data_IF_637727273073
#
_entry.id   IF_637727273073
#
_cell.length_a   1.000
_cell.length_b   1.000
_cell.length_c   1.000
_cell.angle_alpha   90.00
_cell.angle_beta   90.00
_cell.angle_gamma   90.00
#
_symmetry.space_group_name_H-M   'P 1'
#
loop_
_entity.id
_entity.type
_entity.pdbx_description
1 polymer ?
#
# COMPACT_ATOMS: atom_id res chain seq x y z
N UNK A 1 18.51 -35.60 -9.53
CA UNK A 1 19.37 -34.35 -9.61
C UNK A 1 17.86 -34.13 -8.48
N UNK A 2 18.18 -33.95 -7.30
CA UNK A 2 16.96 -33.25 -6.43
C UNK A 2 16.74 -31.95 -5.70
N UNK A 3 16.60 -31.01 -6.84
CA UNK A 3 16.14 -29.43 -6.02
C UNK A 3 15.68 -28.88 -4.77
N UNK A 4 16.17 -28.73 -3.79
CA UNK A 4 15.28 -28.64 -2.52
C UNK A 4 14.85 -27.19 -3.04
N UNK A 5 13.22 -27.04 -2.61
CA UNK A 5 12.83 -25.65 -2.76
C UNK A 5 13.66 -24.82 -1.72
N UNK A 6 13.97 -23.80 -2.01
CA UNK A 6 14.54 -22.46 -0.92
C UNK A 6 13.48 -22.09 -0.72
N UNK A 7 13.28 -21.96 0.55
CA UNK A 7 11.80 -21.26 1.74
C UNK A 7 12.59 -19.88 1.72
N UNK A 8 12.06 -19.05 0.69
CA UNK A 8 12.38 -17.95 1.07
C UNK A 8 11.30 -17.20 2.30
N UNK A 9 11.59 -16.99 3.47
CA UNK A 9 11.01 -16.49 4.49
C UNK A 9 10.52 -15.29 4.17
N UNK A 10 9.01 -15.36 3.74
CA UNK A 10 8.41 -14.15 3.74
C UNK A 10 8.43 -12.88 4.74
N UNK A 11 9.54 -12.00 5.22
CA UNK A 11 9.70 -10.94 5.61
C UNK A 11 8.15 -10.23 5.23
N UNK A 12 7.20 -10.05 6.42
CA UNK A 12 6.30 -8.78 5.89
C UNK A 12 6.73 -7.69 5.45
N UNK A 13 6.50 -7.46 4.06
CA UNK A 13 7.64 -5.86 3.49
C UNK A 13 6.64 -4.91 4.27
N UNK A 14 6.75 -4.92 5.65
CA UNK A 14 7.52 -3.57 6.50
C UNK A 14 8.54 -2.86 5.74
N UNK A 15 8.17 -2.03 4.58
CA UNK A 15 9.06 -1.26 4.41
C UNK A 15 9.88 -0.84 5.14
N UNK A 16 11.17 -1.03 5.61
CA UNK A 16 12.14 -0.69 6.49
C UNK A 16 11.62 0.95 6.24
N UNK A 17 11.78 1.74 7.80
CA UNK A 17 11.95 2.98 7.54
C UNK A 17 13.31 3.49 7.21
N UNK A 18 13.25 4.07 5.84
CA UNK A 18 14.35 4.41 5.16
C UNK A 18 15.42 5.02 6.23
N UNK A 19 15.98 4.37 6.09
CA UNK A 19 17.48 4.55 7.10
C UNK A 19 18.34 6.11 6.73
N UNK A 20 18.01 6.85 7.62
CA UNK A 20 18.75 8.25 7.80
C UNK A 20 19.82 8.01 8.09
N UNK A 21 20.82 8.25 7.07
CA UNK A 21 22.04 8.14 7.57
C UNK A 21 22.31 9.15 8.98
N UNK A 22 22.66 8.96 10.27
CA UNK A 22 23.13 9.21 11.28
C UNK A 22 23.64 10.88 10.85
N UNK A 23 23.02 11.99 11.67
CA UNK A 23 23.71 13.13 12.38
C UNK A 23 23.22 13.34 13.55
N UNK A 24 24.00 11.89 14.19
CA UNK A 24 24.33 12.31 15.83
C UNK A 24 24.73 13.65 16.42
N UNK A 25 23.89 13.47 17.80
CA UNK A 25 24.15 14.92 18.27
C UNK A 25 23.09 14.90 19.26
N UNK A 26 23.41 14.22 20.64
CA UNK A 26 22.94 14.51 21.77
C UNK A 26 21.53 15.22 22.47
N UNK A 27 20.93 14.41 22.77
CA UNK A 27 19.64 14.82 24.15
C UNK A 27 19.70 16.62 24.85
N UNK A 28 18.73 16.84 24.82
CA UNK A 28 18.26 17.19 26.54
C UNK A 28 16.33 17.13 26.18
N UNK A 29 15.96 16.02 27.72
CA UNK A 29 14.85 15.81 28.33
C UNK A 29 14.12 17.63 28.36
N UNK A 30 12.41 16.90 27.94
CA UNK A 30 11.41 18.18 28.66
C UNK A 30 10.24 17.66 28.19
N UNK A 31 9.48 17.29 29.39
CA UNK A 31 8.11 17.29 29.34
C UNK A 31 6.99 16.79 28.71
N UNK A 32 6.14 15.92 29.29
CA UNK A 32 4.73 15.48 29.25
C UNK A 32 4.12 16.98 29.38
N UNK A 33 3.11 16.87 28.35
CA UNK A 33 1.60 17.53 28.76
C UNK A 33 0.51 16.82 28.23
N UNK A 34 -0.42 16.25 28.99
CA UNK A 34 -1.71 15.85 28.65
C UNK A 34 -3.08 16.83 27.76
N UNK A 35 -3.99 15.99 27.02
CA UNK A 35 -4.65 16.53 26.09
C UNK A 35 -5.57 17.45 26.53
N UNK A 36 -5.98 18.93 25.95
CA UNK A 36 -7.35 19.16 25.70
C UNK A 36 -8.58 18.53 24.67
N UNK A 37 -9.18 18.24 25.51
CA UNK A 37 -10.37 18.53 24.66
C UNK A 37 -10.68 19.85 24.27
N UNK A 38 -11.62 19.64 23.09
CA UNK A 38 -12.37 20.06 22.48
C UNK A 38 -13.51 19.93 21.55
N UNK A 39 -15.18 20.00 22.14
CA UNK A 39 -16.11 19.52 21.79
C UNK A 39 -16.41 20.76 20.83
N UNK A 40 -16.66 20.54 19.54
CA UNK A 40 -17.43 21.25 18.74
C UNK A 40 -18.01 20.54 17.75
N UNK A 41 -20.04 20.17 18.11
CA UNK A 41 -20.74 20.06 16.91
C UNK A 41 -20.72 20.92 15.78
N UNK A 42 -21.14 21.12 14.51
CA UNK A 42 -22.59 21.54 14.39
C UNK A 42 -22.28 20.62 12.58
N UNK A 43 -23.51 20.22 12.01
CA UNK A 43 -24.25 20.10 11.62
C UNK A 43 -24.23 20.89 10.05
N UNK A 44 -24.28 20.13 9.06
CA UNK A 44 -24.59 21.25 7.79
C UNK A 44 -25.46 19.58 7.23
N UNK A 45 -26.99 19.80 7.15
CA UNK A 45 -27.52 18.43 5.79
C UNK A 45 -28.02 19.29 4.72
N UNK A 46 -27.16 17.96 4.05
CA UNK A 46 -27.39 18.43 2.08
C UNK A 46 -28.28 17.04 2.14
N UNK A 47 -29.50 17.18 1.91
CA UNK A 47 -30.62 16.20 1.15
C UNK A 47 -30.24 16.38 -0.52
N UNK A 48 -29.32 15.12 -1.09
CA UNK A 48 -29.33 15.23 -2.32
C UNK A 48 -30.68 13.97 -2.91
N UNK A 49 -31.01 14.10 -4.02
CA UNK A 49 -32.42 12.85 -4.56
C UNK A 49 -31.93 11.54 -4.38
N UNK A 50 -32.82 10.90 -3.90
CA UNK A 50 -32.47 9.58 -3.59
C UNK A 50 -32.79 8.91 -5.52
N UNK A 51 -31.73 7.96 -5.63
CA UNK A 51 -31.70 7.45 -7.06
C UNK A 51 -32.34 6.19 -7.02
N UNK A 52 -32.93 5.49 -7.70
CA UNK A 52 -33.72 4.28 -7.60
C UNK A 52 -32.86 3.55 -7.72
N UNK A 53 -33.27 2.32 -6.72
CA UNK A 53 -32.17 1.45 -6.77
C UNK A 53 -32.65 0.23 -8.18
N UNK A 54 -31.10 0.26 -8.91
CA UNK A 54 -31.01 -0.87 -9.85
C UNK A 54 -31.00 -2.08 -9.34
N UNK A 55 -32.42 -2.92 -9.98
CA UNK A 55 -32.49 -4.50 -9.44
C UNK A 55 -30.88 -4.99 -9.77
N UNK A 56 -29.50 -4.83 -9.33
CA UNK A 56 -28.77 -5.88 -9.46
C UNK A 56 -28.97 -7.36 -9.20
N UNK A 57 -28.59 -7.86 -10.37
CA UNK A 57 -28.71 -9.42 -10.60
C UNK A 57 -27.58 -9.52 -9.73
N UNK A 58 -27.47 -9.97 -8.54
CA UNK A 58 -26.49 -10.36 -7.82
C UNK A 58 -26.59 -11.82 -7.31
N UNK A 59 -25.72 -12.39 -7.30
CA UNK A 59 -25.71 -14.09 -7.09
C UNK A 59 -26.32 -14.47 -5.65
N UNK A 60 -27.20 -15.73 -6.10
CA UNK A 60 -27.73 -16.09 -4.18
C UNK A 60 -26.63 -16.45 -3.64
N UNK A 61 -27.19 -16.57 -2.47
CA UNK A 61 -26.54 -16.88 -1.52
C UNK A 61 -25.97 -18.74 -1.19
N UNK A 62 -27.35 -19.12 -2.49
CA UNK A 62 -27.48 -20.81 -2.23
C UNK A 62 -26.27 -21.70 -3.10
N UNK A 63 -25.28 -21.04 -3.99
CA UNK A 63 -24.49 -21.78 -4.04
C UNK A 63 -23.62 -20.48 -4.57
N UNK A 64 -22.16 -20.57 -3.86
CA UNK A 64 -21.46 -19.59 -3.68
C UNK A 64 -19.70 -20.42 -4.07
N UNK A 65 -19.38 -19.95 -5.58
CA UNK A 65 -18.13 -20.32 -6.16
C UNK A 65 -16.91 -20.73 -4.72
N UNK A 66 -16.71 -21.55 -4.88
CA UNK A 66 -15.36 -21.88 -3.71
C UNK A 66 -14.63 -20.86 -3.78
N UNK A 67 -13.71 -20.72 -2.99
CA UNK A 67 -12.58 -19.72 -2.73
C UNK A 67 -11.38 -19.94 -3.42
N UNK A 68 -10.54 -21.20 -4.38
CA UNK A 68 -9.68 -20.97 -4.93
C UNK A 68 -10.32 -20.59 -6.50
N UNK A 69 -11.75 -20.99 -7.04
CA UNK A 69 -12.23 -20.40 -8.43
C UNK A 69 -12.14 -19.23 -8.08
N UNK A 70 -12.64 -18.08 -7.06
CA UNK A 70 -12.38 -16.99 -6.77
C UNK A 70 -11.31 -16.36 -7.32
N UNK A 71 -10.66 -16.55 -6.14
CA UNK A 71 -9.03 -16.45 -6.20
C UNK A 71 -8.32 -16.69 -7.98
N UNK A 72 -8.40 -17.65 -8.41
CA UNK A 72 -7.86 -18.49 -9.94
C UNK A 72 -8.71 -16.92 -10.87
N UNK A 73 -10.02 -16.48 -10.62
CA UNK A 73 -10.78 -15.29 -11.32
C UNK A 73 -10.44 -14.24 -11.12
N UNK A 74 -9.91 -13.65 -9.77
CA UNK A 74 -9.04 -12.32 -9.86
C UNK A 74 -7.83 -12.60 -10.31
N UNK A 75 -7.06 -13.18 -9.84
CA UNK A 75 -5.87 -13.61 -10.70
C UNK A 75 -5.71 -12.91 -11.99
N UNK A 76 -6.69 -14.08 -12.87
CA UNK A 76 -6.67 -13.37 -14.03
C UNK A 76 -7.33 -12.21 -14.57
N UNK A 77 -8.25 -11.24 -13.87
CA UNK A 77 -7.93 -9.76 -13.87
C UNK A 77 -6.74 -9.12 -13.64
N UNK A 78 -5.96 -9.70 -12.33
CA UNK A 78 -4.83 -8.90 -12.49
C UNK A 78 -3.45 -9.14 -13.08
N UNK A 79 -3.64 -10.18 -13.80
CA UNK A 79 -2.25 -10.81 -14.97
C UNK A 79 -2.65 -9.15 -16.48
N UNK A 80 -4.08 -9.81 -16.38
CA UNK A 80 -4.64 -8.56 -17.69
C UNK A 80 -4.54 -6.84 -17.18
N UNK A 81 -4.78 -6.66 -16.03
CA UNK A 81 -4.39 -4.99 -15.38
C UNK A 81 -3.44 -4.88 -15.79
N UNK A 82 -3.66 -3.58 -16.52
CA UNK A 82 -2.22 -2.63 -16.87
C UNK A 82 -1.76 -1.32 -15.81
N UNK A 83 -3.04 -1.32 -15.15
CA UNK A 83 -3.07 0.00 -14.11
C UNK A 83 -3.33 -0.27 -13.24
N UNK A 84 -2.93 0.47 -11.74
CA UNK A 84 -3.92 -0.65 -10.52
C UNK A 84 -3.03 0.72 -9.15
N UNK A 85 -4.12 1.20 -8.17
CA UNK A 85 -3.91 1.93 -7.14
C UNK A 85 -4.17 0.64 -6.02
N UNK A 86 -2.82 0.68 -5.01
CA UNK A 86 -3.35 -0.18 -4.12
C UNK A 86 -2.89 0.99 -2.77
N UNK A 87 -3.37 0.88 -2.07
CA UNK A 87 -3.63 1.84 -0.28
C UNK A 87 -3.15 0.94 0.50
N UNK A 88 -2.12 0.58 1.28
CA UNK A 88 -2.02 -0.13 1.73
C UNK A 88 -1.77 0.79 3.47
N UNK A 89 -2.57 -0.01 4.58
CA UNK A 89 -2.55 0.66 5.81
C UNK A 89 -1.81 -0.35 6.72
N UNK A 90 -0.42 -0.01 7.72
CA UNK A 90 -0.20 -0.97 8.28
C UNK A 90 -0.62 -0.31 9.77
N UNK A 91 -1.22 -1.34 10.72
CA UNK A 91 -1.31 -0.73 12.16
C UNK A 91 -0.80 -2.08 13.13
N UNK A 92 0.75 -0.99 13.56
CA UNK A 92 1.73 -1.69 14.37
C UNK A 92 1.88 -2.12 16.13
N UNK A 93 1.55 -2.76 16.48
CA UNK A 93 1.38 -2.73 17.81
C UNK A 93 1.79 -1.88 18.90
N UNK A 94 1.18 -1.06 19.70
CA UNK A 94 1.10 0.21 19.67
C UNK A 94 0.08 1.42 19.51
N UNK A 95 -0.17 0.80 18.14
CA UNK A 95 -1.27 1.61 17.41
C UNK A 95 -1.30 2.61 16.22
N UNK A 96 0.38 2.90 16.07
CA UNK A 96 1.06 3.88 15.06
C UNK A 96 0.36 2.94 14.45
N UNK A 97 0.09 4.23 12.85
CA UNK A 97 -0.75 3.61 11.77
C UNK A 97 0.51 4.22 10.70
N UNK A 98 0.84 3.38 9.23
CA UNK A 98 1.08 4.16 8.31
C UNK A 98 0.56 3.86 7.46
N UNK A 99 0.36 4.53 6.23
CA UNK A 99 -0.39 4.48 4.96
C UNK A 99 0.71 5.07 4.07
N UNK A 100 0.65 4.00 2.98
CA UNK A 100 0.97 4.05 1.40
C UNK A 100 -0.25 3.82 0.35
N UNK A 101 0.43 4.89 -0.42
CA UNK A 101 -0.52 4.86 -1.89
C UNK A 101 0.40 4.79 -2.75
N UNK A 102 0.22 3.45 -3.12
CA UNK A 102 0.77 3.13 -4.62
C UNK A 102 0.51 3.14 -6.19
N UNK A 103 0.52 3.86 -7.29
CA UNK A 103 -0.41 4.06 -7.79
C UNK A 103 0.68 4.27 -9.22
N UNK A 104 -0.24 3.71 -10.84
CA UNK A 104 0.63 3.67 -12.01
C UNK A 104 0.31 2.19 -12.46
N UNK A 105 1.70 2.25 -13.53
CA UNK A 105 1.34 0.61 -14.05
C UNK A 105 1.98 -0.27 -13.41
N UNK A 106 1.29 -1.69 -13.36
CA UNK A 106 1.69 -2.77 -12.65
C UNK A 106 3.04 -3.15 -13.30
N UNK A 107 3.13 -3.10 -14.42
CA UNK A 107 4.72 -3.50 -15.43
C UNK A 107 5.14 -1.80 -16.19
N UNK A 108 6.34 -1.89 -15.41
CA UNK A 108 7.23 -0.47 -16.03
C UNK A 108 6.88 0.42 -15.49
N UNK A 109 7.19 1.73 -15.88
CA UNK A 109 6.51 3.23 -15.73
C UNK A 109 5.65 3.89 -16.38
N UNK A 110 4.96 5.08 -15.59
CA UNK A 110 5.32 5.44 -14.29
C UNK A 110 4.63 4.91 -13.20
N UNK A 111 5.19 4.91 -12.52
CA UNK A 111 4.25 5.03 -10.86
C UNK A 111 4.82 5.77 -9.98
N UNK A 112 3.47 6.12 -9.21
CA UNK A 112 3.56 6.63 -7.67
C UNK A 112 3.63 6.14 -6.34
N UNK A 113 4.56 6.64 -5.28
CA UNK A 113 3.87 6.53 -3.99
C UNK A 113 3.70 7.14 -3.26
N UNK A 114 3.10 7.29 -2.25
CA UNK A 114 2.43 8.51 -1.16
C UNK A 114 2.58 7.97 0.19
N UNK A 115 3.50 7.73 0.97
CA UNK A 115 3.94 7.49 2.11
C UNK A 115 3.46 8.64 3.36
N UNK A 116 3.04 7.94 4.47
CA UNK A 116 2.38 9.49 5.08
C UNK A 116 2.65 7.68 7.23
N UNK A 117 3.12 8.55 7.82
CA UNK A 117 3.35 8.05 9.10
C UNK A 117 3.66 9.23 9.95
N UNK A 118 3.08 9.55 11.26
CA UNK A 118 2.81 10.60 11.94
C UNK A 118 4.28 11.15 12.66
N UNK A 119 5.22 10.26 12.55
CA UNK A 119 6.44 10.98 13.24
C UNK A 119 7.54 10.96 11.98
N UNK A 120 7.24 10.36 10.86
CA UNK A 120 7.71 10.66 9.90
C UNK A 120 7.50 11.25 9.12
N UNK A 121 6.46 12.11 8.87
CA UNK A 121 5.78 13.05 7.85
C UNK A 121 5.43 12.67 6.91
N UNK A 122 5.27 13.19 5.16
CA UNK A 122 4.42 12.69 4.34
C UNK A 122 5.44 12.58 3.43
N UNK A 123 6.09 11.93 2.01
CA UNK A 123 6.92 11.24 1.11
C UNK A 123 5.64 11.21 -0.05
N UNK A 124 6.25 11.81 -1.24
CA UNK A 124 6.00 11.40 -2.63
C UNK A 124 6.93 11.22 -3.14
N UNK A 125 6.89 9.77 -3.81
CA UNK A 125 8.14 9.66 -4.96
C UNK A 125 7.48 9.14 -6.43
N UNK A 126 8.07 9.42 -6.56
CA UNK A 126 7.39 9.25 -8.43
C UNK A 126 8.89 8.38 -9.49
N UNK A 127 8.22 7.31 -10.26
CA UNK A 127 9.49 6.85 -11.12
C UNK A 127 8.92 6.88 -12.40
N UNK A 128 9.62 7.84 -13.45
CA UNK A 128 9.85 8.22 -14.60
C UNK A 128 10.60 7.46 -15.16
N UNK A 129 10.14 6.69 -16.20
CA UNK A 129 11.44 5.60 -17.04
C UNK A 129 12.58 5.28 -15.82
N UNK A 130 13.85 5.91 -15.61
CA UNK A 130 14.71 5.05 -14.87
C UNK A 130 15.15 6.28 -13.45
N UNK A 131 14.49 7.22 -13.91
CA UNK A 131 14.57 8.71 -12.62
C UNK A 131 13.79 8.40 -11.62
N UNK A 132 14.17 8.32 -10.32
CA UNK A 132 13.29 8.67 -9.26
C UNK A 132 13.05 10.51 -8.90
N UNK A 133 12.06 10.56 -8.51
CA UNK A 133 11.53 12.04 -7.88
C UNK A 133 11.45 12.17 -6.50
N UNK A 134 11.71 12.61 -5.71
CA UNK A 134 11.40 12.48 -4.01
C UNK A 134 10.66 14.45 -3.62
N UNK A 135 9.72 14.21 -2.82
CA UNK A 135 8.90 14.79 -2.09
C UNK A 135 8.45 15.10 -1.07
N UNK A 136 9.61 14.99 0.09
CA UNK A 136 9.26 15.39 1.08
C UNK A 136 9.06 16.61 1.69
N UNK A 137 7.49 16.16 3.23
CA UNK A 137 7.33 17.51 3.95
C UNK A 137 8.37 18.05 4.70
N UNK A 138 8.22 19.05 5.45
CA UNK A 138 9.58 19.29 6.38
C UNK A 138 9.63 18.31 7.35
N UNK A 139 8.62 17.28 8.13
CA UNK A 139 8.94 16.55 9.04
C UNK A 139 10.22 15.38 8.49
N UNK A 140 9.47 14.87 7.06
CA UNK A 140 10.69 14.32 6.80
C UNK A 140 11.78 14.59 6.29
N UNK A 141 11.86 15.80 5.74
CA UNK A 141 13.81 16.71 5.72
C UNK A 141 14.15 16.69 7.04
N UNK A 142 13.39 16.27 8.04
CA UNK A 142 13.67 17.29 9.48
C UNK A 142 14.49 18.67 9.44
N UNK A 143 14.88 18.90 10.36
CA UNK A 143 15.43 20.42 10.44
C UNK A 143 16.49 20.88 9.34
N UNK A 144 17.26 19.78 9.03
CA UNK A 144 18.49 20.21 8.50
C UNK A 144 18.71 20.03 6.91
N UNK A 145 16.89 19.85 6.61
CA UNK A 145 16.91 19.82 5.03
C UNK A 145 15.43 20.62 4.72
N UNK A 146 15.24 21.56 5.36
CA UNK A 146 13.81 22.46 5.35
C UNK A 146 13.69 23.33 3.98
N UNK A 147 15.14 23.38 3.18
CA UNK A 147 14.68 24.57 1.92
C UNK A 147 14.16 23.54 0.82
N UNK A 148 14.20 21.51 1.34
CA UNK A 148 13.92 21.00 0.35
C UNK A 148 12.16 20.60 0.78
N UNK A 149 11.79 20.89 1.41
CA UNK A 149 10.24 20.95 2.44
C UNK A 149 9.43 21.32 0.54
N UNK A 150 8.36 20.28 0.61
CA UNK A 150 7.34 20.60 -0.15
C UNK A 150 8.08 20.86 -1.91
N UNK A 151 9.10 20.55 -2.38
CA UNK A 151 9.46 20.93 -3.52
C UNK A 151 10.09 19.30 -3.87
N UNK A 152 10.37 18.99 -5.50
CA UNK A 152 10.59 18.13 -5.72
C UNK A 152 12.15 18.01 -6.00
N UNK A 153 12.67 16.89 -5.27
CA UNK A 153 14.28 16.58 -5.81
C UNK A 153 14.60 15.70 -6.75
N UNK A 154 15.04 15.59 -7.87
CA UNK A 154 16.25 14.17 -8.45
C UNK A 154 16.80 13.57 -7.52
N UNK A 155 16.45 12.25 -7.33
CA UNK A 155 17.23 11.17 -6.47
C UNK A 155 18.35 11.33 -7.47
N UNK A 156 19.60 11.34 -7.33
CA UNK A 156 20.97 10.69 -8.02
C UNK A 156 20.55 9.15 -8.26
N UNK A 157 21.52 8.81 -9.20
CA UNK A 157 21.40 7.59 -10.22
C UNK A 157 21.48 6.67 -9.68
N UNK A 158 23.08 6.80 -8.51
CA UNK A 158 23.76 5.93 -7.29
C UNK A 158 23.27 6.11 -5.85
N UNK A 159 21.87 6.37 -5.77
CA UNK A 159 21.67 6.90 -4.13
C UNK A 159 20.80 5.39 -4.45
N UNK A 160 20.23 4.85 -4.87
CA UNK A 160 19.09 3.60 -4.94
C UNK A 160 20.06 2.56 -5.74
N UNK A 161 19.93 1.52 -5.31
CA UNK A 161 19.57 0.54 -5.79
C UNK A 161 18.60 -0.29 -6.65
N UNK A 162 18.68 -0.68 -7.86
CA UNK A 162 17.34 -1.38 -8.78
C UNK A 162 16.80 -1.84 -7.75
N UNK A 163 17.02 -2.89 -7.04
CA UNK A 163 16.18 -3.47 -5.88
C UNK A 163 15.54 -2.90 -5.17
N UNK A 164 15.87 -1.55 -4.70
CA UNK A 164 15.17 -0.71 -3.36
C UNK A 164 13.85 -0.23 -4.40
N UNK A 165 14.42 0.57 -6.01
CA UNK A 165 13.52 1.15 -6.35
C UNK A 165 12.31 -0.26 -7.31
N UNK A 166 12.47 -1.19 -7.35
CA UNK A 166 11.79 -2.23 -7.73
C UNK A 166 10.85 -2.28 -6.14
N UNK A 167 11.15 -2.53 -4.63
CA UNK A 167 10.20 -2.87 -3.34
C UNK A 167 9.37 -1.33 -3.18
N UNK A 168 9.44 -0.49 -3.98
CA UNK A 168 8.75 0.71 -4.08
C UNK A 168 7.57 0.88 -4.98
N UNK A 169 7.70 -0.06 -5.85
CA UNK A 169 6.84 0.07 -6.68
C UNK A 169 5.61 -0.87 -6.39
N UNK A 170 4.69 -0.84 -7.01
CA UNK A 170 3.44 -1.88 -6.78
C UNK A 170 3.43 -3.06 -7.24
N UNK A 171 4.65 -3.45 -7.98
CA UNK A 171 5.06 -4.92 -8.72
C UNK A 171 4.68 -5.69 -7.63
N UNK A 172 5.69 -5.57 -6.08
CA UNK A 172 5.86 -7.01 -5.10
C UNK A 172 4.35 -7.36 -3.99
N UNK A 173 3.51 -6.55 -4.27
CA UNK A 173 2.45 -6.29 -4.00
C UNK A 173 1.11 -7.62 -4.60
N UNK A 174 1.58 -6.98 -6.21
CA UNK A 174 0.79 -8.31 -7.03
C UNK A 174 1.42 -9.04 -7.24
N UNK A 175 2.59 -9.31 -7.26
CA UNK A 175 3.18 -10.94 -6.96
C UNK A 175 2.63 -11.42 -5.97
N UNK A 176 2.77 -10.65 -4.77
CA UNK A 176 2.16 -11.62 -3.26
C UNK A 176 0.43 -12.14 -3.58
N UNK A 177 -0.43 -11.27 -5.06
CA UNK A 177 -1.41 -12.24 -5.29
C UNK A 177 -1.59 -12.81 -6.26
N UNK A 178 -0.43 -13.33 -6.92
CA UNK A 178 -0.11 -13.92 -8.23
C UNK A 178 0.31 -14.62 -8.25
N UNK A 179 0.88 -14.93 -6.67
CA UNK A 179 2.12 -16.11 -6.53
C UNK A 179 1.65 -16.95 -5.89
N UNK A 180 1.40 -18.29 -6.53
CA UNK A 180 0.74 -19.43 -6.11
C UNK A 180 0.90 -20.28 -4.72
N UNK A 181 2.13 -19.78 -4.77
CA UNK A 181 3.39 -20.16 -3.02
C UNK A 181 3.41 -19.11 -2.31
N UNK A 182 2.53 -17.53 -2.63
CA UNK A 182 2.24 -16.59 -1.54
C UNK A 182 1.54 -17.23 -0.69
N UNK A 183 1.95 -16.83 0.86
CA UNK A 183 1.34 -17.03 1.95
C UNK A 183 -0.39 -16.54 2.07
N UNK A 184 -0.27 -15.24 1.40
CA UNK A 184 -1.71 -14.98 1.15
C UNK A 184 -2.94 -15.62 -0.07
N UNK A 185 -2.12 -16.49 -0.76
CA UNK A 185 -2.73 -17.10 -1.76
C UNK A 185 -3.17 -18.73 -1.50
N UNK A 186 -1.81 -18.76 -0.72
CA UNK A 186 -2.11 -20.53 -0.26
C UNK A 186 -3.23 -20.38 0.76
N UNK A 187 -3.35 -19.43 1.59
CA UNK A 187 -4.27 -19.09 2.89
C UNK A 187 -5.36 -18.86 1.97
N UNK A 188 -5.59 -17.65 1.14
CA UNK A 188 -7.32 -17.97 0.70
C UNK A 188 -7.82 -19.37 -0.03
N UNK A 189 -6.74 -19.76 -0.47
CA UNK A 189 -7.13 -21.24 -1.64
C UNK A 189 -7.09 -22.41 -1.02
N UNK A 190 -6.85 -22.54 0.82
CA UNK A 190 -6.44 -23.77 1.40
C UNK A 190 -7.92 -24.27 1.22
N UNK A 191 -8.27 -25.44 1.27
CA UNK A 191 -9.70 -26.73 1.28
C UNK A 191 -10.25 -25.97 2.71
N UNK A 192 -9.59 -25.44 3.79
CA UNK A 192 -10.71 -24.80 4.91
C UNK A 192 -10.75 -23.56 4.62
N UNK A 193 -10.52 -23.03 3.28
CA UNK A 193 -11.09 -21.68 3.33
C UNK A 193 -12.46 -21.12 2.76
N UNK A 194 -13.33 -20.56 3.57
CA UNK A 194 -14.78 -20.10 3.52
C UNK A 194 -14.82 -18.79 2.69
N UNK A 195 -16.29 -19.15 1.24
CA UNK A 195 -16.86 -18.09 1.29
C UNK A 195 -18.38 -17.83 1.29
N UNK A 196 -18.24 -16.38 1.75
CA UNK A 196 -19.30 -15.81 2.29
C UNK A 196 -19.55 -14.28 1.09
N UNK A 197 -21.20 -13.75 0.96
CA UNK A 197 -21.29 -12.72 0.72
C UNK A 197 -21.60 -10.99 1.86
N UNK A 198 -20.54 -10.56 1.74
CA UNK A 198 -20.54 -9.57 2.30
C UNK A 198 -20.88 -8.04 1.73
N UNK A 199 -21.34 -7.11 2.55
CA UNK A 199 -21.05 -5.48 1.99
C UNK A 199 -19.40 -4.69 1.95
N UNK A 200 -19.13 -4.47 1.13
CA UNK A 200 -17.74 -3.61 1.42
C UNK A 200 -18.06 -1.76 0.20
N UNK A 201 -18.13 -0.83 1.40
CA UNK A 201 -18.62 0.69 1.02
C UNK A 201 -20.06 0.61 0.04
N UNK A 202 -21.21 -0.34 0.78
CA UNK A 202 -22.52 -0.50 0.25
C UNK A 202 -22.57 -1.41 -0.79
N UNK A 203 -21.13 -1.93 -1.38
CA UNK A 203 -21.65 -3.20 -2.62
C UNK A 203 -21.70 -4.38 -2.00
N UNK A 204 -22.45 -5.23 -2.73
CA UNK A 204 -22.13 -6.79 -2.58
C UNK A 204 -20.84 -7.44 -2.85
N UNK A 205 -19.81 -8.10 -1.83
CA UNK A 205 -18.88 -8.61 -2.49
C UNK A 205 -18.63 -10.29 -2.12
N UNK A 206 -18.16 -11.00 -2.80
CA UNK A 206 -17.49 -12.69 -1.93
C UNK A 206 -16.93 -11.65 -0.94
N UNK A 207 -16.61 -12.18 0.11
CA UNK A 207 -15.59 -12.15 0.88
C UNK A 207 -15.23 -13.94 0.86
N UNK A 208 -13.52 -14.03 0.92
CA UNK A 208 -13.09 -14.93 0.75
C UNK A 208 -12.15 -15.46 1.97
N UNK A 209 -12.09 -16.19 2.97
CA UNK A 209 -11.81 -16.22 4.77
C UNK A 209 -10.59 -17.33 5.07
N UNK A 210 -9.42 -17.19 5.06
CA UNK A 210 -9.04 -18.37 5.84
C UNK A 210 -9.50 -18.76 6.63
N UNK A 211 -8.97 -20.51 7.13
CA UNK A 211 -9.27 -20.95 8.15
C UNK A 211 -9.64 -20.29 9.63
N UNK A 212 -8.97 -19.63 10.08
CA UNK A 212 -9.08 -18.87 10.89
C UNK A 212 -9.71 -17.73 11.18
N UNK A 213 -10.32 -17.32 10.06
CA UNK A 213 -10.86 -15.61 9.53
C UNK A 213 -10.34 -14.76 9.63
N UNK A 214 -8.75 -15.08 9.78
CA UNK A 214 -7.83 -13.90 10.19
C UNK A 214 -7.58 -12.91 8.89
N UNK A 215 -7.01 -13.75 8.08
CA UNK A 215 -7.16 -13.69 6.62
C UNK A 215 -8.19 -13.07 5.62
N UNK A 216 -8.51 -12.09 4.95
CA UNK A 216 -9.97 -11.91 4.22
C UNK A 216 -9.67 -11.27 3.18
N UNK A 217 -10.75 -11.57 1.92
CA UNK A 217 -9.90 -10.90 0.57
C UNK A 217 -11.58 -10.81 -0.30
N UNK A 218 -11.90 -9.47 -0.38
CA UNK A 218 -12.78 -9.24 -1.27
C UNK A 218 -12.74 -9.09 -2.42
N UNK A 219 -13.66 -9.38 -3.60
CA UNK A 219 -13.72 -9.76 -5.18
C UNK A 219 -15.19 -9.52 -5.40
N UNK A 220 -15.35 -8.22 -6.32
CA UNK A 220 -16.16 -7.98 -6.81
C UNK A 220 -17.38 -9.02 -7.74
N UNK A 221 -17.90 -9.45 -7.49
CA UNK A 221 -19.07 -10.45 -8.29
C UNK A 221 -19.16 -10.33 -9.59
N UNK A 222 -19.17 -8.76 -10.40
CA UNK A 222 -19.65 -8.65 -11.32
C UNK A 222 -18.55 -8.12 -12.41
N UNK A 223 -17.16 -7.44 -11.70
CA UNK A 223 -15.54 -7.82 -12.26
C UNK A 223 -14.55 -9.00 -12.12
N UNK A 224 -14.61 -9.46 -11.11
CA UNK A 224 -14.01 -10.42 -10.32
C UNK A 224 -12.41 -9.49 -10.14
N UNK A 225 -12.59 -8.20 -9.85
CA UNK A 225 -11.18 -7.39 -9.19
C UNK A 225 -11.34 -7.98 -7.77
N UNK A 226 -9.87 -8.36 -6.96
CA UNK A 226 -9.79 -8.06 -5.49
C UNK A 226 -10.20 -6.38 -5.36
N UNK A 227 -11.13 -6.31 -4.46
CA UNK A 227 -10.90 -4.32 -3.54
C UNK A 227 -10.21 -4.35 -2.38
N UNK A 228 -9.98 -5.57 -1.70
CA UNK A 228 -9.46 -5.47 -0.42
C UNK A 228 -9.11 -6.69 0.21
N UNK A 229 -7.86 -6.75 0.65
CA UNK A 229 -7.04 -8.12 1.36
C UNK A 229 -6.82 -7.28 2.55
N UNK A 230 -7.31 -8.13 3.72
CA UNK A 230 -7.08 -7.51 5.17
C UNK A 230 -5.94 -8.78 6.11
N UNK A 231 -5.76 -8.61 7.21
CA UNK A 231 -5.52 -9.65 8.21
C UNK A 231 -3.78 -10.30 8.08
N UNK A 232 -3.02 -9.59 6.83
CA UNK A 232 -1.52 -10.26 7.12
C UNK A 232 -1.02 -9.29 7.05
N UNK A 233 0.38 -10.20 7.65
CA UNK A 233 1.78 -9.37 8.49
C UNK A 233 1.26 -9.48 9.76
N UNK A 234 0.46 -10.70 10.48
CA UNK A 234 0.39 -10.77 11.76
C UNK A 234 1.15 -11.90 13.01
N UNK A 235 2.43 -11.70 12.24
CA UNK A 235 3.17 -12.21 13.49
C UNK A 235 4.67 -10.91 14.20
N UNK A 236 3.84 -9.81 14.43
CA UNK A 236 4.16 -9.10 15.28
C UNK A 236 5.04 -7.45 14.55
N UNK A 237 4.55 -7.62 13.29
CA UNK A 237 5.23 -6.32 12.70
C UNK A 237 3.68 -5.44 12.38
N UNK A 238 2.38 -6.05 12.69
CA UNK A 238 1.56 -5.30 12.48
C UNK A 238 0.69 -5.78 11.58
N UNK A 239 -0.82 -5.59 11.73
CA UNK A 239 -1.78 -5.95 10.95
C UNK A 239 -2.16 -5.22 9.46
N UNK A 240 -1.67 -5.41 8.56
CA UNK A 240 -1.84 -5.00 7.05
C UNK A 240 -3.28 -5.24 6.21
N UNK A 241 -3.97 -3.50 5.61
CA UNK A 241 -4.89 -3.47 4.87
C UNK A 241 -4.96 -3.22 3.53
N UNK A 242 -4.63 -3.95 2.59
CA UNK A 242 -4.56 -3.73 1.00
C UNK A 242 -6.01 -3.18 0.37
N UNK A 243 -6.50 -1.75 -0.24
CA UNK A 243 -7.24 -1.73 -0.62
C UNK A 243 -6.78 -1.64 -2.38
N UNK A 244 -7.41 -2.05 -3.13
CA UNK A 244 -7.48 -1.72 -4.25
C UNK A 244 -8.44 -1.60 -5.21
N UNK A 245 -8.27 -0.10 -6.29
CA UNK A 245 -8.44 0.72 -7.12
C UNK A 245 -8.07 1.05 -8.50
N UNK A 246 -8.55 1.40 -8.87
CA UNK A 246 -8.11 2.22 -9.99
C UNK A 246 -7.52 1.04 -11.13
N UNK A 247 -7.90 0.00 -11.30
CA UNK A 247 -8.27 -0.81 -12.46
C UNK A 247 -8.30 0.14 -13.90
N UNK A 248 -7.00 -0.39 -14.73
CA UNK A 248 -6.79 0.23 -15.59
C UNK A 248 -7.28 1.62 -16.26
N UNK A 249 -7.28 2.54 -14.92
CA UNK A 249 -7.21 3.65 -14.74
C UNK A 249 -6.43 4.83 -15.52
N UNK A 250 -6.98 5.96 -15.76
CA UNK A 250 -6.04 6.85 -16.18
C UNK A 250 -5.09 7.71 -14.94
N UNK A 251 -3.38 7.04 -15.72
CA UNK A 251 -2.64 7.74 -14.68
C UNK A 251 -1.08 8.68 -15.69
N UNK A 252 -2.17 9.69 -16.44
CA UNK A 252 -1.48 10.60 -17.64
C UNK A 252 -1.09 12.03 -16.31
N UNK A 253 -1.41 11.71 -15.32
CA UNK A 253 -0.96 13.00 -14.41
C UNK A 253 0.31 12.16 -13.66
N UNK A 254 0.96 11.33 -13.43
CA UNK A 254 1.83 10.70 -12.91
C UNK A 254 3.08 10.83 -14.27
N UNK A 255 3.85 12.36 -13.99
CA UNK A 255 4.87 12.90 -14.98
C UNK A 255 6.30 13.12 -13.95
N UNK A 256 7.18 13.32 -14.49
CA UNK A 256 8.45 14.32 -14.06
C UNK A 256 7.93 16.05 -13.41
N UNK A 257 8.49 15.67 -12.29
CA UNK A 257 8.30 17.20 -12.16
C UNK A 257 8.49 18.40 -12.88
N UNK A 258 8.47 19.47 -12.77
CA UNK A 258 8.50 20.69 -14.14
C UNK A 258 10.13 21.53 -13.37
N UNK A 259 10.04 21.19 -12.30
CA UNK A 259 10.85 22.18 -11.23
C UNK A 259 11.52 20.68 -10.05
N UNK A 260 13.00 20.83 -10.40
CA UNK A 260 13.27 19.82 -9.04
C UNK A 260 14.63 20.29 -8.73
N UNK A 261 14.92 20.01 -7.35
CA UNK A 261 16.29 20.51 -6.58
C UNK A 261 16.90 19.23 -7.27
N UNK A 262 18.31 19.48 -7.14
CA UNK A 262 19.43 18.78 -7.18
C UNK A 262 19.95 18.45 -5.12
N UNK A 263 19.55 17.40 -5.36
CA UNK A 263 20.05 16.96 -3.71
C UNK A 263 21.55 17.00 -3.13
N UNK A 264 22.14 17.29 -2.50
CA UNK A 264 23.24 17.86 -2.19
C UNK A 264 24.27 16.63 -1.99
N UNK A 265 25.42 15.98 -2.31
CA UNK A 265 26.23 15.58 -2.16
C UNK A 265 26.09 15.16 -0.46
N UNK A 266 25.85 13.82 -0.68
CA UNK A 266 26.33 13.43 0.96
C UNK A 266 27.73 13.61 1.18
N UNK A 267 28.03 14.38 2.54
CA UNK A 267 29.22 14.94 2.32
C UNK A 267 30.18 13.59 3.22
N UNK A 268 30.62 12.96 2.50
CA UNK A 268 31.28 11.54 3.69
C UNK A 268 31.58 12.29 5.07
N UNK A 269 31.14 12.28 6.05
CA UNK A 269 31.31 12.47 7.45
C UNK A 269 32.90 11.73 7.80
N UNK A 270 33.76 12.85 7.36
CA UNK A 270 35.07 12.94 7.47
C UNK A 270 35.16 12.62 9.09
N UNK A 271 35.12 11.46 9.80
CA UNK A 271 35.63 10.83 10.91
C UNK A 271 37.37 10.87 11.00
N UNK A 272 37.65 11.99 11.52
CA UNK A 272 39.13 12.01 11.97
C UNK A 272 38.71 11.50 13.47
#
# INVERSE_FOLDING_TARGET
MTTTPRARRVQALVSAPLALAVLGGCSVAGKSVAPAKTTLNSSTTSTTPAATPSTDNLPSTDNLPTASVLISRAQDVLVRTKTLTIRTTITVPGGEMSTTTRRGRIIGTPQALTYTQLDYGTEELRLIGATLYVKGDATYWGEYATDYANRWTRSPDDEWTRTAIEDMTIVPHVDELLEEDSEIVQALTGKAASVTMETLDGQRMYCVENENGVLRAWIDPKSNQIRKVEGYGTDGDGTGIDELSGYDGDYSDIVAPKTTLTRPPVEASSTT
#
